data_IF_390623591290
#
_entry.id   IF_390623591290
#
_cell.length_a   1.000
_cell.length_b   1.000
_cell.length_c   1.000
_cell.angle_alpha   90.00
_cell.angle_beta   90.00
_cell.angle_gamma   90.00
#
_symmetry.space_group_name_H-M   'P 1'
#
loop_
_entity.id
_entity.type
_entity.pdbx_description
1 polymer ?
#
# COMPACT_ATOMS: atom_id res chain seq x y z
N UNK A 1 -19.25 15.82 13.53
CA UNK A 1 -20.14 16.05 14.20
C UNK A 1 -19.74 14.90 15.79
N UNK A 2 -19.95 15.23 16.72
CA UNK A 2 -19.77 14.56 18.00
C UNK A 2 -20.92 13.59 18.05
N UNK A 3 -20.96 12.64 19.29
CA UNK A 3 -21.84 11.54 19.74
C UNK A 3 -23.27 12.12 19.78
N UNK A 4 -23.14 13.95 19.92
CA UNK A 4 -24.52 14.80 20.61
C UNK A 4 -25.13 15.26 18.79
N UNK A 5 -24.58 14.98 17.80
CA UNK A 5 -24.41 15.41 16.66
C UNK A 5 -24.16 17.23 16.61
N UNK A 6 -23.40 17.64 17.44
CA UNK A 6 -22.99 18.63 17.09
C UNK A 6 -22.05 18.97 16.55
N UNK A 7 -21.90 19.84 15.75
CA UNK A 7 -20.52 20.22 14.37
C UNK A 7 -19.06 21.09 15.38
N UNK A 8 -17.84 19.96 14.98
CA UNK A 8 -16.95 20.59 15.77
C UNK A 8 -15.85 21.42 14.46
N UNK A 9 -15.76 22.73 15.49
CA UNK A 9 -14.76 23.08 13.94
C UNK A 9 -13.47 23.46 14.50
N UNK A 10 -13.18 22.71 16.48
CA UNK A 10 -11.47 23.26 16.68
C UNK A 10 -10.61 21.89 15.50
N UNK A 11 -9.92 22.38 14.98
CA UNK A 11 -9.17 21.49 14.57
C UNK A 11 -8.28 20.58 15.08
N UNK A 12 -8.08 21.01 16.18
CA UNK A 12 -7.38 19.62 17.29
C UNK A 12 -8.43 18.51 17.36
N UNK A 13 -9.90 19.21 17.68
CA UNK A 13 -10.41 18.03 18.20
C UNK A 13 -11.09 17.14 16.85
N UNK A 14 -11.37 18.21 15.90
CA UNK A 14 -11.27 17.46 14.46
C UNK A 14 -10.58 16.55 14.13
N UNK A 15 -9.62 16.28 14.25
CA UNK A 15 -7.58 15.88 13.59
C UNK A 15 -7.49 14.76 14.81
N UNK A 16 -8.10 14.55 15.95
CA UNK A 16 -8.68 13.83 17.03
C UNK A 16 -9.41 12.41 16.46
N UNK A 17 -10.33 13.23 15.96
CA UNK A 17 -11.97 12.61 15.66
C UNK A 17 -11.37 11.63 14.53
N UNK A 18 -11.00 12.17 13.49
CA UNK A 18 -10.55 11.61 11.95
C UNK A 18 -9.40 10.79 12.39
N UNK A 19 -8.61 10.70 13.15
CA UNK A 19 -7.28 9.62 13.96
C UNK A 19 -8.11 8.22 14.48
N UNK A 20 -8.72 8.46 15.58
CA UNK A 20 -9.91 7.58 15.80
C UNK A 20 -10.52 6.80 14.72
N UNK A 21 -11.08 7.75 13.59
CA UNK A 21 -12.23 6.91 12.67
C UNK A 21 -11.59 6.28 11.43
N UNK A 22 -10.17 6.47 11.03
CA UNK A 22 -8.81 5.92 10.17
C UNK A 22 -8.55 4.58 10.94
N UNK A 23 -8.58 4.60 12.00
CA UNK A 23 -7.94 3.56 12.85
C UNK A 23 -8.37 2.51 13.12
N UNK A 24 -9.77 2.37 13.18
CA UNK A 24 -10.58 1.93 13.37
C UNK A 24 -11.16 1.10 12.40
N UNK A 25 -11.32 2.27 11.35
CA UNK A 25 -12.17 1.40 10.06
C UNK A 25 -12.02 -0.17 9.26
N UNK A 26 -10.90 -0.62 9.47
CA UNK A 26 -10.62 -1.79 9.08
C UNK A 26 -10.89 -2.64 9.95
N UNK A 27 -10.82 -2.58 11.65
CA UNK A 27 -11.28 -3.50 12.27
C UNK A 27 -12.47 -3.39 12.36
N UNK A 28 -13.33 -2.58 12.56
CA UNK A 28 -14.85 -2.46 12.19
C UNK A 28 -15.89 -3.00 11.11
N UNK A 29 -15.18 -2.86 9.99
CA UNK A 29 -15.50 -3.76 8.65
C UNK A 29 -15.00 -5.17 9.18
N UNK A 30 -14.07 -5.71 9.08
CA UNK A 30 -13.34 -7.24 9.62
C UNK A 30 -14.36 -8.09 10.66
N UNK A 31 -14.96 -7.12 11.48
CA UNK A 31 -15.81 -8.03 12.33
C UNK A 31 -17.12 -7.28 12.31
N UNK A 32 -17.19 -7.10 11.13
CA UNK A 32 -19.14 -6.96 10.57
C UNK A 32 -19.40 -8.37 8.89
N UNK A 33 -18.01 -8.82 8.86
CA UNK A 33 -17.74 -9.46 7.70
C UNK A 33 -18.30 -11.19 8.32
N UNK A 34 -19.09 -11.86 7.36
CA UNK A 34 -19.14 -13.04 8.08
C UNK A 34 -17.84 -14.57 8.22
N UNK A 35 -17.86 -15.14 9.15
CA UNK A 35 -16.66 -15.99 8.87
C UNK A 35 -16.43 -16.47 7.28
N UNK A 36 -15.55 -16.87 7.19
CA UNK A 36 -15.35 -17.47 5.58
C UNK A 36 -15.27 -18.98 5.53
N UNK A 37 -16.88 -19.16 4.31
CA UNK A 37 -17.37 -20.21 4.13
C UNK A 37 -16.35 -21.23 3.74
N UNK A 38 -14.93 -21.18 3.44
CA UNK A 38 -13.76 -22.26 2.71
C UNK A 38 -12.73 -21.33 2.66
N UNK A 39 -11.83 -22.23 3.37
CA UNK A 39 -10.47 -22.10 3.64
C UNK A 39 -9.69 -21.31 2.13
N UNK A 40 -9.16 -19.78 2.04
CA UNK A 40 -8.43 -19.58 1.00
C UNK A 40 -7.39 -20.30 0.39
N UNK A 41 -7.11 -21.30 1.21
CA UNK A 41 -6.11 -22.22 -0.34
C UNK A 41 -6.79 -23.05 -1.02
N UNK A 42 -7.88 -23.28 -1.22
CA UNK A 42 -8.97 -24.16 -1.65
C UNK A 42 -8.75 -23.04 -2.96
N UNK A 43 -8.30 -21.75 -3.39
CA UNK A 43 -8.10 -21.45 -4.52
C UNK A 43 -6.76 -21.19 -5.26
N UNK A 44 -6.19 -21.70 -4.74
CA UNK A 44 -4.54 -22.12 -5.03
C UNK A 44 -4.20 -23.74 -5.58
N UNK A 45 -4.11 -23.48 -7.00
CA UNK A 45 -3.40 -24.85 -7.33
C UNK A 45 -2.16 -25.00 -6.81
N UNK A 46 -2.10 -25.62 -5.77
CA UNK A 46 -0.64 -26.04 -5.03
C UNK A 46 -0.03 -26.97 -5.85
N UNK A 47 0.20 -27.81 -6.49
CA UNK A 47 0.68 -28.37 -6.95
C UNK A 47 1.90 -28.41 -8.65
N UNK A 48 1.23 -27.11 -8.97
CA UNK A 48 2.07 -26.60 -9.93
C UNK A 48 2.95 -24.90 -9.65
N UNK A 49 2.97 -24.91 -7.94
CA UNK A 49 3.52 -23.43 -8.01
C UNK A 49 5.12 -23.71 -7.47
N UNK A 50 5.83 -24.32 -8.66
CA UNK A 50 7.56 -24.71 -8.64
C UNK A 50 8.05 -23.36 -9.16
N UNK A 51 8.05 -22.32 -8.39
CA UNK A 51 8.40 -20.83 -8.54
C UNK A 51 9.98 -20.64 -8.13
N UNK A 52 10.80 -20.29 -8.35
CA UNK A 52 11.89 -20.00 -7.54
C UNK A 52 11.48 -19.93 -6.10
N UNK A 53 12.60 -19.73 -5.36
CA UNK A 53 12.59 -19.06 -4.10
C UNK A 53 13.00 -17.50 -4.32
N UNK A 54 11.91 -16.79 -3.64
CA UNK A 54 12.14 -15.46 -3.45
C UNK A 54 12.77 -15.00 -2.21
N UNK A 55 13.72 -14.26 -2.06
CA UNK A 55 14.23 -13.68 -1.05
C UNK A 55 14.96 -11.91 -1.52
N UNK A 56 14.70 -11.13 -0.61
CA UNK A 56 15.38 -9.82 -1.10
C UNK A 56 16.62 -9.18 -1.02
N UNK A 57 17.36 -9.18 -2.07
CA UNK A 57 18.32 -8.73 -2.35
C UNK A 57 19.12 -7.73 -1.59
N UNK A 58 20.16 -7.18 -1.58
CA UNK A 58 21.15 -6.12 -1.27
C UNK A 58 21.12 -5.38 -2.47
N UNK A 59 21.35 -3.87 -2.34
CA UNK A 59 21.10 -3.17 -3.18
C UNK A 59 22.78 -2.19 -3.85
N UNK A 60 22.64 -1.81 -4.71
CA UNK A 60 24.08 -0.73 -4.75
C UNK A 60 23.57 0.26 -4.69
N UNK A 61 24.52 1.26 -4.62
CA UNK A 61 24.29 2.54 -4.56
C UNK A 61 23.71 3.26 -5.57
N UNK A 62 24.20 3.04 -6.79
CA UNK A 62 23.74 3.67 -7.95
C UNK A 62 21.86 3.30 -8.29
N UNK A 63 21.59 2.10 -7.52
CA UNK A 63 20.05 2.50 -7.69
C UNK A 63 19.46 3.23 -6.40
N UNK A 64 19.92 3.47 -5.55
CA UNK A 64 19.53 4.72 -4.37
C UNK A 64 19.54 6.21 -5.42
N UNK A 65 20.63 6.61 -6.02
CA UNK A 65 20.90 7.33 -6.71
C UNK A 65 19.62 7.52 -7.77
N UNK A 66 18.98 6.47 -8.48
CA UNK A 66 17.97 6.55 -9.56
C UNK A 66 17.00 6.58 -8.85
N UNK A 67 16.59 5.95 -8.03
CA UNK A 67 15.47 6.16 -7.23
C UNK A 67 15.29 7.27 -6.76
N UNK A 68 16.07 8.08 -6.23
CA UNK A 68 16.21 9.54 -5.62
C UNK A 68 15.61 10.38 -7.22
N UNK A 69 16.42 10.19 -8.54
CA UNK A 69 16.50 11.08 -9.09
C UNK A 69 15.12 10.63 -9.94
N UNK A 70 14.40 9.79 -9.54
CA UNK A 70 12.96 9.31 -10.36
C UNK A 70 11.79 9.54 -9.06
N UNK A 71 12.46 10.33 -8.05
CA UNK A 71 11.30 10.73 -6.78
C UNK A 71 10.67 12.47 -7.44
N UNK A 72 9.55 12.48 -7.53
CA UNK A 72 8.90 14.07 -7.73
C UNK A 72 8.76 15.07 -6.91
N UNK A 73 9.70 16.18 -6.96
CA UNK A 73 10.04 16.85 -5.79
C UNK A 73 8.67 17.63 -5.84
N UNK A 74 7.41 17.91 -6.22
CA UNK A 74 6.13 18.73 -5.68
C UNK A 74 5.31 17.74 -4.58
N UNK A 75 6.25 16.44 -4.20
CA UNK A 75 5.07 15.63 -3.51
C UNK A 75 5.35 16.35 -1.92
N UNK A 76 4.38 16.39 -0.89
CA UNK A 76 4.18 16.63 0.39
C UNK A 76 5.62 15.66 1.17
N UNK A 77 6.16 16.91 2.09
CA UNK A 77 7.05 15.74 2.84
C UNK A 77 6.35 15.03 4.19
N UNK A 78 7.09 13.87 5.23
CA UNK A 78 6.55 13.64 5.88
C UNK A 78 6.66 13.91 7.34
N UNK A 79 6.23 13.36 8.21
CA UNK A 79 6.34 13.55 9.72
C UNK A 79 8.02 14.36 10.00
N UNK A 80 8.95 13.96 9.19
CA UNK A 80 10.01 13.99 9.17
C UNK A 80 10.01 15.97 9.02
N UNK A 81 9.14 16.09 8.19
CA UNK A 81 9.29 17.47 7.34
C UNK A 81 10.72 17.29 6.37
N UNK A 82 11.06 16.33 5.82
CA UNK A 82 12.02 16.38 5.22
C UNK A 82 11.78 16.14 3.52
N UNK A 83 12.51 17.68 2.58
CA UNK A 83 12.22 18.09 1.66
C UNK A 83 12.34 16.94 0.67
N UNK A 84 12.08 16.14 -0.58
CA UNK A 84 12.33 14.72 -1.38
C UNK A 84 13.51 15.78 -2.28
N UNK A 85 13.34 17.14 -2.65
CA UNK A 85 14.48 18.15 -2.91
C UNK A 85 15.34 18.21 -2.57
N UNK A 86 15.93 17.87 -0.99
CA UNK A 86 16.98 18.37 -0.09
C UNK A 86 17.81 16.67 -0.54
N UNK A 87 17.35 15.71 -0.44
CA UNK A 87 17.90 14.25 -0.80
C UNK A 87 17.65 14.20 -2.22
N UNK A 88 17.51 14.76 -3.08
CA UNK A 88 17.89 14.78 -4.58
C UNK A 88 19.43 15.58 -4.89
N UNK A 89 19.67 16.85 -4.32
CA UNK A 89 20.10 17.78 -4.58
C UNK A 89 21.55 17.20 -4.02
N UNK A 90 21.35 16.24 -2.64
CA UNK A 90 22.49 16.04 -1.78
C UNK A 90 22.17 14.09 -2.52
N UNK A 91 22.13 13.60 -3.57
CA UNK A 91 21.98 12.25 -3.52
C UNK A 91 23.35 11.39 -3.34
N UNK A 92 24.02 11.91 -4.22
CA UNK A 92 25.89 11.31 -4.01
C UNK A 92 26.58 11.41 -2.54
N UNK A 93 26.07 12.22 -1.91
CA UNK A 93 26.43 12.15 -0.43
C UNK A 93 25.73 10.74 0.11
N UNK A 94 24.00 10.97 0.01
CA UNK A 94 23.61 10.37 1.11
C UNK A 94 23.36 8.83 0.38
N UNK A 95 23.34 8.79 -0.96
CA UNK A 95 23.03 7.46 -1.49
C UNK A 95 23.91 6.54 -0.68
N UNK A 96 25.21 6.21 -0.38
CA UNK A 96 26.64 5.31 0.18
C UNK A 96 25.15 4.83 1.54
N UNK A 97 25.11 5.86 2.61
CA UNK A 97 24.51 5.99 3.96
C UNK A 97 23.27 4.93 3.57
N UNK A 98 22.41 5.53 2.38
CA UNK A 98 20.82 4.86 2.40
C UNK A 98 21.22 3.20 2.00
N UNK A 99 22.00 3.36 0.99
CA UNK A 99 22.32 2.03 0.67
C UNK A 99 22.76 1.42 1.97
N UNK A 100 23.44 1.84 2.60
CA UNK A 100 23.65 1.06 4.59
C UNK A 100 22.85 0.64 4.74
N UNK A 101 21.84 1.16 5.45
CA UNK A 101 20.62 1.47 5.98
C UNK A 101 19.69 0.64 5.17
N UNK A 102 19.25 0.59 3.84
CA UNK A 102 18.19 -0.25 3.38
C UNK A 102 18.83 -2.05 3.31
N UNK A 103 20.00 -2.26 3.41
CA UNK A 103 21.15 -3.09 2.91
C UNK A 103 20.74 -4.40 4.53
N UNK A 104 20.96 -3.17 5.52
CA UNK A 104 21.16 -3.71 7.21
C UNK A 104 19.49 -3.89 7.45
N UNK A 105 18.55 -3.01 6.80
CA UNK A 105 17.26 -3.56 7.41
C UNK A 105 16.62 -4.82 6.32
N UNK A 106 17.26 -5.11 5.11
CA UNK A 106 16.84 -6.09 4.25
C UNK A 106 17.58 -7.63 5.20
N UNK A 107 19.12 -7.68 5.95
CA UNK A 107 19.85 -9.10 6.40
C UNK A 107 19.08 -8.69 7.80
N UNK A 108 18.18 -8.04 8.46
CA UNK A 108 18.29 -8.20 9.61
C UNK A 108 16.40 -8.37 9.60
N UNK A 109 16.05 -8.47 8.05
CA UNK A 109 14.28 -8.39 8.16
C UNK A 109 13.81 -7.69 9.25
N UNK A 110 14.42 -6.12 9.34
CA UNK A 110 13.89 -5.31 10.32
C UNK A 110 13.26 -4.15 9.38
N UNK A 111 12.34 -3.12 9.12
CA UNK A 111 11.67 -2.02 8.77
C UNK A 111 11.72 -1.07 10.01
N UNK A 112 12.88 0.17 9.57
CA UNK A 112 12.68 0.53 11.10
C UNK A 112 11.58 1.72 11.13
N UNK A 113 11.15 1.50 12.60
CA UNK A 113 10.22 1.95 13.12
C UNK A 113 9.87 3.65 12.52
N UNK A 114 10.75 4.18 12.84
CA UNK A 114 10.93 5.85 12.35
C UNK A 114 10.25 5.94 11.20
N UNK A 115 10.16 4.88 10.20
CA UNK A 115 9.93 5.07 8.78
C UNK A 115 8.35 4.21 8.61
N UNK A 116 7.60 3.76 9.57
CA UNK A 116 6.44 3.10 9.53
C UNK A 116 5.70 4.41 10.31
N UNK A 117 5.50 5.79 10.80
CA UNK A 117 5.16 6.95 10.72
C UNK A 117 4.93 7.55 9.49
N UNK A 118 3.13 7.62 9.69
CA UNK A 118 2.52 8.13 8.31
C UNK A 118 1.80 9.59 9.26
N UNK A 119 2.11 10.49 8.35
CA UNK A 119 1.02 11.66 8.57
C UNK A 119 -0.11 11.50 7.35
N UNK A 120 -1.37 11.51 8.04
CA UNK A 120 -2.67 11.18 6.95
C UNK A 120 -3.40 12.42 6.92
N UNK A 121 -3.25 12.99 6.01
CA UNK A 121 -4.54 14.52 5.49
C UNK A 121 -5.81 13.63 4.97
N UNK A 122 -6.61 13.99 5.37
CA UNK A 122 -8.28 13.58 5.04
C UNK A 122 -8.50 14.35 3.94
N UNK A 123 -8.80 13.80 2.72
CA UNK A 123 -9.53 14.54 1.59
C UNK A 123 -10.77 13.80 1.26
N UNK A 124 -11.52 15.04 1.21
CA UNK A 124 -13.13 14.67 1.27
C UNK A 124 -13.43 14.26 -0.31
N UNK A 125 -14.48 13.31 -0.44
CA UNK A 125 -14.88 12.32 -2.03
C UNK A 125 -15.80 13.31 -2.18
N UNK A 126 -16.89 12.94 -1.53
CA UNK A 126 -18.75 13.49 -1.97
C UNK A 126 -19.15 13.31 -0.36
N UNK A 127 -20.69 14.00 -0.49
CA UNK A 127 -21.45 13.90 0.26
C UNK A 127 -21.20 14.99 1.86
N UNK A 128 -21.79 14.68 2.98
CA UNK A 128 -21.81 15.37 3.87
C UNK A 128 -20.32 15.83 4.02
N UNK A 129 -20.11 17.15 4.57
CA UNK A 129 -18.84 17.22 4.68
C UNK A 129 -18.35 17.01 6.48
N UNK A 130 -19.52 16.74 7.06
CA UNK A 130 -19.95 16.77 8.48
C UNK A 130 -18.82 15.34 9.12
N UNK A 131 -19.29 14.06 7.29
CA UNK A 131 -19.09 12.81 8.31
C UNK A 131 -17.88 12.60 7.69
N UNK A 132 -17.40 11.89 9.15
CA UNK A 132 -15.93 11.30 8.34
C UNK A 132 -15.83 9.72 7.25
N UNK A 133 -17.03 9.26 7.17
CA UNK A 133 -16.73 8.44 6.42
C UNK A 133 -16.96 8.89 4.77
N UNK A 134 -17.19 10.29 4.66
CA UNK A 134 -16.78 10.94 3.51
C UNK A 134 -16.07 11.47 2.65
N UNK A 135 -14.25 10.94 3.72
CA UNK A 135 -13.36 11.72 3.59
C UNK A 135 -12.19 9.81 3.14
N UNK A 136 -11.21 10.33 2.39
CA UNK A 136 -10.28 8.94 2.58
C UNK A 136 -8.99 9.44 3.43
N UNK A 137 -8.53 8.90 3.96
CA UNK A 137 -7.03 9.17 4.31
C UNK A 137 -5.93 9.36 3.42
N UNK A 138 -5.27 10.41 3.47
CA UNK A 138 -3.91 9.95 2.63
C UNK A 138 -2.93 10.50 3.07
N UNK A 139 -2.21 8.76 3.36
CA UNK A 139 -1.08 9.12 3.98
C UNK A 139 0.01 9.47 3.65
N UNK A 140 0.80 9.99 3.80
CA UNK A 140 2.18 10.95 3.61
C UNK A 140 3.23 10.67 4.61
N UNK A 141 4.16 9.27 4.03
CA UNK A 141 5.52 8.77 4.65
C UNK A 141 6.66 9.51 4.36
N UNK A 142 7.88 8.87 5.23
CA UNK A 142 8.84 10.15 4.78
C UNK A 142 9.41 9.80 3.60
N UNK A 143 10.29 10.71 2.61
CA UNK A 143 11.01 10.36 1.47
C UNK A 143 11.87 9.01 1.55
N UNK A 144 12.52 8.82 3.02
CA UNK A 144 13.66 8.01 3.02
C UNK A 144 12.25 6.54 2.87
N UNK A 145 11.38 6.61 3.69
CA UNK A 145 10.77 5.15 3.54
C UNK A 145 10.30 5.07 2.41
N UNK A 146 9.62 6.43 1.39
CA UNK A 146 9.29 5.79 -0.10
C UNK A 146 10.78 5.30 -0.76
N UNK A 147 11.58 5.61 -0.57
CA UNK A 147 13.03 4.70 -0.94
C UNK A 147 13.07 2.82 -0.59
N UNK A 148 12.39 3.02 0.20
CA UNK A 148 13.01 1.80 1.16
C UNK A 148 11.58 0.63 0.61
N UNK A 149 10.37 1.25 0.61
CA UNK A 149 9.47 1.17 -0.56
C UNK A 149 9.41 0.81 -1.70
N UNK A 150 9.64 1.44 -2.32
CA UNK A 150 9.85 1.38 -3.69
C UNK A 150 11.31 0.71 -4.35
N UNK A 151 11.79 -0.06 -3.30
CA UNK A 151 13.11 -1.30 -3.64
C UNK A 151 12.10 -2.45 -3.82
N UNK A 152 11.37 -2.50 -2.21
CA UNK A 152 11.01 -3.63 -2.01
C UNK A 152 9.82 -4.08 -2.87
N UNK A 153 9.13 -2.94 -3.36
CA UNK A 153 7.89 -3.32 -4.65
C UNK A 153 8.61 -3.29 -5.61
N UNK A 154 9.51 -3.08 -5.65
CA UNK A 154 10.34 -3.22 -7.58
C UNK A 154 10.98 -4.87 -7.36
N UNK A 155 12.08 -5.06 -6.71
CA UNK A 155 11.82 -6.59 -6.04
C UNK A 155 10.64 -7.60 -6.22
N UNK A 156 9.49 -7.51 -5.46
CA UNK A 156 8.50 -8.41 -5.76
C UNK A 156 7.91 -8.23 -6.67
N UNK A 157 7.56 -7.23 -7.65
CA UNK A 157 7.32 -6.96 -8.93
C UNK A 157 7.98 -8.02 -10.01
N UNK A 158 9.24 -7.29 -10.06
CA UNK A 158 10.16 -8.42 -10.71
C UNK A 158 9.67 -9.83 -10.86
N UNK A 159 9.89 -10.15 -9.58
CA UNK A 159 9.67 -12.00 -9.31
C UNK A 159 8.42 -11.97 -9.74
N UNK A 160 7.88 -11.25 -9.25
CA UNK A 160 6.02 -12.07 -10.32
C UNK A 160 6.07 -11.75 -11.46
N UNK A 161 6.59 -10.53 -12.02
CA UNK A 161 6.34 -10.96 -14.00
C UNK A 161 7.36 -11.79 -14.61
N UNK A 162 8.69 -11.82 -13.88
CA UNK A 162 9.98 -13.07 -14.41
C UNK A 162 8.93 -14.35 -14.03
N UNK A 163 8.29 -14.46 -12.86
CA UNK A 163 7.84 -16.14 -12.64
C UNK A 163 6.23 -16.42 -13.25
N UNK A 164 5.75 -15.23 -14.07
CA UNK A 164 4.47 -15.33 -14.62
C UNK A 164 3.37 -15.74 -13.68
N UNK A 165 3.42 -15.23 -12.52
CA UNK A 165 2.62 -15.06 -11.28
C UNK A 165 1.45 -14.20 -11.27
N UNK A 166 0.77 -13.02 -12.15
CA UNK A 166 0.19 -12.19 -12.06
C UNK A 166 -0.20 -12.80 -13.70
N UNK A 167 -1.81 -12.62 -13.14
CA UNK A 167 -2.78 -13.22 -14.27
C UNK A 167 -2.66 -11.86 -15.59
N UNK A 168 -2.66 -12.47 -16.72
CA UNK A 168 -3.34 -11.30 -17.82
C UNK A 168 -4.13 -10.25 -17.77
N UNK A 169 -4.96 -10.89 -16.83
CA UNK A 169 -6.21 -9.93 -16.74
C UNK A 169 -6.14 -8.87 -15.47
N UNK A 170 -4.74 -8.81 -15.36
CA UNK A 170 -4.70 -8.07 -13.90
C UNK A 170 -4.07 -6.75 -14.53
N UNK A 171 -4.24 -5.57 -14.50
CA UNK A 171 -4.17 -4.38 -15.31
C UNK A 171 -4.05 -3.41 -14.26
N UNK A 172 -4.38 -3.40 -12.97
CA UNK A 172 -3.95 -2.67 -11.76
C UNK A 172 -2.45 -3.07 -11.58
N UNK A 173 -1.80 -2.08 -10.70
CA UNK A 173 -0.28 -1.75 -9.56
C UNK A 173 0.82 -2.87 -11.00
N UNK A 174 0.91 -2.68 -12.23
CA UNK A 174 1.55 -4.04 -12.46
C UNK A 174 2.16 -2.27 -13.51
N UNK A 175 3.86 -2.52 -14.42
CA UNK A 175 4.54 -1.80 -15.04
C UNK A 175 3.83 -2.20 -16.20
N UNK A 176 3.45 -0.83 -17.13
CA UNK A 176 3.28 -1.13 -18.42
C UNK A 176 1.43 -1.77 -18.76
N UNK A 177 1.07 -1.87 -17.83
CA UNK A 177 -0.26 -1.89 -17.76
C UNK A 177 -1.00 -0.63 -17.17
N UNK A 178 -2.19 -0.43 -17.87
CA UNK A 178 -3.36 0.64 -17.15
C UNK A 178 -4.98 0.65 -17.38
N UNK A 179 -5.68 1.57 -16.95
CA UNK A 179 -7.44 1.81 -17.32
C UNK A 179 -7.29 1.58 -18.99
N UNK A 180 -7.14 2.18 -19.39
CA UNK A 180 -7.10 2.32 -21.29
C UNK A 180 -6.64 0.68 -21.27
N UNK A 181 -5.73 0.33 -20.84
CA UNK A 181 -5.14 -1.47 -21.75
C UNK A 181 -6.40 -2.37 -21.27
N UNK A 182 -7.30 -2.01 -19.76
CA UNK A 182 -7.99 -3.39 -19.09
C UNK A 182 -9.46 -2.59 -20.28
N UNK A 183 -9.98 -1.57 -20.07
CA UNK A 183 -11.38 -1.04 -21.39
C UNK A 183 -11.01 -1.73 -22.86
N UNK A 184 -9.74 -1.44 -23.24
CA UNK A 184 -9.46 -1.61 -24.40
C UNK A 184 -9.84 -3.56 -24.80
N UNK A 185 -9.31 -4.49 -24.19
CA UNK A 185 -9.33 -5.70 -23.70
C UNK A 185 -10.51 -6.38 -23.36
N UNK A 186 -11.88 -5.36 -22.77
CA UNK A 186 -13.05 -5.63 -22.48
C UNK A 186 -13.58 -5.18 -23.63
N UNK A 187 -13.42 -4.01 -24.73
CA UNK A 187 -13.85 -3.74 -25.85
C UNK A 187 -13.65 -4.53 -26.77
N UNK A 188 -12.52 -5.40 -26.78
CA UNK A 188 -12.06 -6.76 -27.88
C UNK A 188 -13.27 -8.02 -27.45
N UNK A 189 -13.31 -8.76 -26.78
CA UNK A 189 -14.36 -9.51 -25.97
C UNK A 189 -15.74 -9.20 -26.36
N UNK A 190 -16.21 -8.11 -25.82
CA UNK A 190 -17.52 -7.46 -26.41
C UNK A 190 -18.18 -7.67 -27.99
N UNK A 191 -16.55 -6.88 -28.88
CA UNK A 191 -16.78 -6.43 -30.42
C UNK A 191 -16.81 -8.24 -30.87
N UNK A 192 -15.57 -9.31 -30.24
CA UNK A 192 -15.48 -11.10 -30.78
C UNK A 192 -17.29 -11.75 -30.44
N UNK A 193 -17.56 -11.13 -29.26
CA UNK A 193 -18.96 -11.71 -29.43
C UNK A 193 -19.84 -11.47 -30.32
N UNK A 194 -20.13 -10.09 -29.65
CA UNK A 194 -21.41 -9.48 -31.06
C UNK A 194 -20.97 -9.92 -32.56
N UNK A 195 -20.04 -10.23 -32.81
CA UNK A 195 -19.56 -10.59 -34.44
C UNK A 195 -20.38 -12.19 -34.01
N UNK A 196 -19.97 -12.90 -32.95
CA UNK A 196 -20.29 -14.18 -33.32
C UNK A 196 -21.80 -14.29 -32.90
N UNK A 197 -22.55 -13.26 -32.76
CA UNK A 197 -23.94 -13.98 -32.29
C UNK A 197 -23.51 -13.81 -30.97
N UNK A 198 -23.60 -13.61 -29.81
CA UNK A 198 -23.09 -14.12 -28.18
C UNK A 198 -23.87 -13.39 -27.98
N UNK A 199 -24.56 -13.08 -26.39
CA UNK A 199 -24.74 -12.59 -25.49
C UNK A 199 -23.74 -12.57 -24.49
N UNK A 200 -23.22 -11.12 -23.79
CA UNK A 200 -22.76 -10.93 -22.99
C UNK A 200 -22.98 -10.39 -21.86
N UNK A 201 -22.54 -11.13 -21.03
CA UNK A 201 -22.90 -10.29 -19.40
C UNK A 201 -21.97 -9.56 -18.68
N UNK A 202 -22.21 -9.00 -18.12
CA UNK A 202 -21.13 -7.86 -17.55
C UNK A 202 -21.18 -7.79 -16.18
N UNK A 203 -20.08 -8.53 -14.74
CA UNK A 203 -20.57 -8.32 -13.63
C UNK A 203 -19.46 -7.64 -13.00
N UNK A 204 -19.65 -6.49 -12.25
CA UNK A 204 -18.97 -5.49 -11.88
C UNK A 204 -18.88 -5.63 -10.23
N UNK A 205 -17.75 -6.00 -9.51
CA UNK A 205 -17.51 -5.84 -8.22
C UNK A 205 -16.49 -5.25 -7.91
N UNK A 206 -16.88 -4.31 -6.76
CA UNK A 206 -16.19 -3.26 -5.73
C UNK A 206 -15.81 -3.71 -4.67
N UNK A 207 -14.88 -3.27 -4.25
CA UNK A 207 -14.34 -3.56 -2.97
C UNK A 207 -14.47 -2.27 -1.96
N UNK A 208 -15.10 -2.27 -0.78
CA UNK A 208 -15.25 -1.51 -0.21
C UNK A 208 -14.27 -0.96 0.87
N UNK A 209 -13.15 -0.27 1.03
CA UNK A 209 -11.78 -0.36 1.65
C UNK A 209 -11.12 -1.67 1.62
N UNK A 210 -10.92 -1.73 0.39
CA UNK A 210 -10.07 -3.07 -0.19
C UNK A 210 -8.56 -3.15 0.77
N UNK A 211 -8.20 -2.29 0.69
CA UNK A 211 -6.41 -1.59 1.47
C UNK A 211 -6.92 -1.74 2.95
N UNK A 212 -7.59 -1.62 3.60
CA UNK A 212 -7.95 -0.99 5.19
C UNK A 212 -8.85 -2.48 5.78
N UNK A 213 -9.01 -3.56 5.02
CA UNK A 213 -9.85 -4.84 5.38
C UNK A 213 -8.73 -5.96 5.51
N UNK A 214 -7.00 -6.22 4.49
CA UNK A 214 -6.36 -7.17 4.21
C UNK A 214 -5.95 -7.31 5.62
N UNK A 215 -6.66 -9.05 5.90
CA UNK A 215 -5.88 -9.71 7.39
C UNK A 215 -4.32 -10.10 6.73
N UNK A 216 -3.42 -9.53 7.66
CA UNK A 216 -1.85 -9.92 7.27
C UNK A 216 -1.61 -11.28 7.75
N UNK A 217 -2.14 -12.08 8.47
CA UNK A 217 -1.73 -13.42 8.67
C UNK A 217 -2.14 -14.59 7.24
N UNK A 218 -2.98 -13.85 6.55
CA UNK A 218 -3.69 -14.29 5.73
C UNK A 218 -2.87 -14.28 4.38
N UNK A 219 -2.14 -13.31 4.42
CA UNK A 219 -1.43 -11.79 3.61
C UNK A 219 0.25 -12.94 3.52
N UNK A 220 0.44 -13.08 4.96
CA UNK A 220 1.68 -13.57 5.14
C UNK A 220 1.82 -15.57 4.71
N UNK A 221 0.74 -15.75 5.18
CA UNK A 221 0.23 -17.23 4.10
C UNK A 221 0.41 -17.38 2.97
N UNK A 222 -0.53 -16.33 2.16
CA UNK A 222 -0.21 -16.84 0.78
C UNK A 222 1.12 -16.17 0.27
N UNK A 223 2.16 -15.51 1.08
CA UNK A 223 3.30 -15.33 0.86
C UNK A 223 3.95 -16.59 0.36
N UNK A 224 3.43 -17.41 1.49
CA UNK A 224 4.55 -18.88 1.70
C UNK A 224 3.81 -20.08 0.32
N UNK A 225 2.64 -19.61 -0.11
CA UNK A 225 2.66 -19.95 -1.41
C UNK A 225 3.63 -19.80 -2.56
N UNK A 226 3.64 -18.39 -2.97
CA UNK A 226 4.38 -17.70 -3.52
C UNK A 226 6.41 -17.60 -3.54
N UNK A 227 6.64 -19.12 -2.34
CA UNK A 227 7.93 -19.30 -2.31
C UNK A 227 8.87 -18.56 -1.63
N UNK A 228 8.14 -17.57 -0.75
CA UNK A 228 8.98 -16.20 -0.23
C UNK A 228 10.02 -17.18 0.93
N UNK A 229 10.93 -16.95 1.06
CA UNK A 229 11.73 -17.01 2.33
C UNK A 229 11.32 -16.55 3.38
N UNK A 230 11.42 -17.47 4.76
CA UNK A 230 11.21 -17.01 5.95
C UNK A 230 11.50 -15.62 6.31
N UNK A 231 12.74 -15.19 6.07
CA UNK A 231 13.51 -13.66 6.00
C UNK A 231 12.81 -12.65 5.42
N UNK A 232 11.98 -12.72 3.73
CA UNK A 232 11.50 -12.51 3.52
C UNK A 232 10.07 -11.64 3.92
N UNK A 233 9.26 -12.68 4.37
CA UNK A 233 8.42 -12.95 4.90
C UNK A 233 7.84 -12.20 6.20
N UNK A 234 9.12 -12.15 7.22
CA UNK A 234 9.39 -11.65 8.36
C UNK A 234 9.70 -10.20 8.44
N UNK A 235 10.48 -9.96 7.22
CA UNK A 235 10.49 -8.60 7.00
C UNK A 235 9.41 -7.60 6.25
N UNK A 236 8.59 -8.51 5.24
CA UNK A 236 7.01 -7.87 4.94
C UNK A 236 6.08 -8.23 6.43
N UNK A 237 5.94 -9.13 7.42
CA UNK A 237 5.49 -9.06 8.92
C UNK A 237 6.00 -7.77 9.38
N UNK A 238 7.04 -7.20 9.43
CA UNK A 238 8.08 -5.98 10.44
C UNK A 238 7.16 -4.98 9.88
N UNK A 239 7.48 -4.69 8.03
CA UNK A 239 6.81 -3.72 7.83
C UNK A 239 5.55 -3.20 8.15
N UNK A 240 4.28 -4.56 7.72
CA UNK A 240 3.12 -4.19 8.09
C UNK A 240 3.05 -3.69 9.68
N UNK A 241 3.55 -4.27 10.43
CA UNK A 241 3.38 -4.39 12.26
C UNK A 241 4.08 -2.94 12.37
N UNK A 242 3.27 -2.53 13.37
CA UNK A 242 3.44 -1.29 14.72
C UNK A 242 3.25 0.06 13.69
N UNK A 243 2.55 0.28 12.81
CA UNK A 243 2.42 1.20 11.84
C UNK A 243 1.59 2.38 13.01
N UNK A 244 2.39 3.71 13.00
CA UNK A 244 1.63 4.68 13.87
C UNK A 244 1.38 6.18 12.58
N UNK A 245 -0.03 6.56 13.40
CA UNK A 245 -0.23 7.16 12.15
C UNK A 245 -0.73 8.70 13.01
N UNK A 246 -0.82 10.09 12.56
CA UNK A 246 -1.33 11.34 12.98
C UNK A 246 -2.29 11.80 11.96
N UNK A 247 -3.04 12.55 12.35
CA UNK A 247 -4.17 13.06 11.33
C UNK A 247 -3.55 15.01 11.49
N UNK A 248 -3.25 15.19 10.33
CA UNK A 248 -3.45 16.80 10.34
C UNK A 248 -4.20 17.92 9.35
N UNK A 249 -4.74 18.17 10.67
CA UNK A 249 -5.92 19.75 9.68
C UNK A 249 -5.16 21.14 10.04
N UNK A 250 -5.00 21.49 8.94
CA UNK A 250 -4.44 22.94 9.05
C UNK A 250 -2.97 22.82 9.59
N UNK A 251 -2.43 23.23 10.97
CA UNK A 251 -1.70 23.69 11.82
C UNK A 251 -1.59 22.25 12.38
N UNK A 252 -3.14 21.63 13.03
CA UNK A 252 -3.18 21.12 14.39
C UNK A 252 -2.84 19.72 13.96
N UNK A 253 -2.10 19.18 14.80
CA UNK A 253 -1.83 18.05 14.95
C UNK A 253 -2.84 16.89 16.29
N UNK A 254 -2.94 15.46 15.57
CA UNK A 254 -4.18 15.18 16.48
C UNK A 254 -2.42 13.74 17.48
N UNK A 255 -3.15 12.99 18.12
CA UNK A 255 -2.06 12.39 18.69
C UNK A 255 -1.54 11.22 17.73
N UNK A 256 -0.33 10.23 18.22
CA UNK A 256 -0.01 9.35 17.52
C UNK A 256 -1.11 8.02 18.13
N UNK A 257 -1.50 7.60 16.99
CA UNK A 257 -2.26 5.67 17.64
C UNK A 257 -1.58 4.71 16.31
N UNK A 258 -1.80 3.79 16.91
CA UNK A 258 -0.86 2.57 16.15
C UNK A 258 -2.03 1.64 15.47
N UNK A 259 -1.79 1.83 14.04
CA UNK A 259 -2.92 0.82 13.13
C UNK A 259 -2.82 -0.58 13.36
N UNK A 260 -4.20 -1.36 13.62
CA UNK A 260 -4.20 -2.36 14.13
C UNK A 260 -4.40 -3.40 13.07
#
# INVERSE_FOLDING_TARGET
KDDQQKVIDDPKAVSEIFNKFFTNIGTNLSMALPPPKTDFRQYFDLPNLQHPKFDFHLIGVQEIIDILKSLSIKKSTGYDKIPIKALKDNKYSLAPVLAYIVNLSIQNSVFPDLLKVARVKPLHKKGDPTNCSNYRPISILSAISKILEKILAAQINEFFEENQIFTDSQFGFRKCRNTTGAINRLMEDLYINFNSSKITQGIFLDFSKAFDTIDHDILIQKLTFYNFTDNSKDFIKCYLSNRKQFVQINHANSSFLTLK
#
